data_IF_266878928446
#
_entry.id   IF_266878928446
#
_cell.length_a   1.000
_cell.length_b   1.000
_cell.length_c   1.000
_cell.angle_alpha   90.00
_cell.angle_beta   90.00
_cell.angle_gamma   90.00
#
_symmetry.space_group_name_H-M   'P 1'
#
loop_
_entity.id
_entity.type
_entity.pdbx_description
1 polymer ?
#
# COMPACT_ATOMS: atom_id res chain seq x y z
N UNK A 1 -3.25 -15.62 14.04
CA UNK A 1 -2.87 -14.14 14.84
C UNK A 1 -3.88 -13.53 15.40
N UNK A 2 -4.44 -12.59 15.98
CA UNK A 2 -4.53 -11.50 16.89
C UNK A 2 -3.86 -10.44 16.40
N UNK A 3 -4.91 -9.58 16.71
CA UNK A 3 -5.33 -8.25 16.05
C UNK A 3 -4.08 -7.19 16.68
N UNK A 4 -3.53 -7.48 18.45
CA UNK A 4 -2.81 -6.88 18.92
C UNK A 4 -0.94 -7.45 18.64
N UNK A 5 -0.86 -8.65 17.83
CA UNK A 5 -0.07 -9.31 17.52
C UNK A 5 -0.04 -9.21 16.14
N UNK A 6 -0.60 -8.43 14.93
CA UNK A 6 -0.58 -8.07 13.90
C UNK A 6 -0.09 -6.72 14.32
N UNK A 7 -0.82 -5.51 15.32
CA UNK A 7 0.07 -4.60 15.09
C UNK A 7 1.16 -4.30 15.24
N UNK A 8 1.86 -5.37 16.77
CA UNK A 8 2.96 -5.20 16.98
C UNK A 8 4.26 -5.89 15.51
N UNK A 9 3.23 -6.83 15.03
CA UNK A 9 4.64 -7.67 13.88
C UNK A 9 4.43 -6.22 12.51
N UNK A 10 3.55 -5.20 12.58
CA UNK A 10 3.63 -4.78 11.00
C UNK A 10 3.91 -3.01 11.92
N UNK A 11 4.31 -2.33 12.89
CA UNK A 11 4.35 -1.48 13.45
C UNK A 11 2.95 -0.84 12.99
N UNK A 12 1.60 -1.04 12.79
CA UNK A 12 0.51 -0.71 12.83
C UNK A 12 -0.50 -0.79 13.67
N UNK A 13 -0.91 1.03 14.19
CA UNK A 13 -1.83 1.16 15.26
C UNK A 13 -3.17 -0.25 14.98
N UNK A 14 -4.02 -0.71 16.23
CA UNK A 14 -4.75 -1.43 16.11
C UNK A 14 -6.25 -0.81 15.21
N UNK A 15 -6.32 0.73 15.78
CA UNK A 15 -7.23 1.25 15.28
C UNK A 15 -6.86 1.05 13.66
N UNK A 16 -5.77 1.48 13.08
CA UNK A 16 -6.04 1.97 11.65
C UNK A 16 -5.86 0.53 11.25
N UNK A 17 -5.16 -0.70 11.56
CA UNK A 17 -5.59 -2.01 11.30
C UNK A 17 -7.46 -2.69 11.29
N UNK A 18 -8.39 -1.90 12.16
CA UNK A 18 -9.85 -1.95 12.16
C UNK A 18 -10.44 -0.98 11.03
N UNK A 19 -9.75 0.43 10.37
CA UNK A 19 -10.04 1.17 9.38
C UNK A 19 -9.39 0.23 8.01
N UNK A 20 -8.68 -0.31 7.78
CA UNK A 20 -8.21 -1.17 6.62
C UNK A 20 -9.38 -2.59 6.49
N UNK A 21 -9.91 -3.09 7.94
CA UNK A 21 -10.88 -4.02 7.38
C UNK A 21 -12.14 -3.53 7.21
N UNK A 22 -12.56 -1.86 8.06
CA UNK A 22 -13.78 -1.14 7.18
C UNK A 22 -13.58 -0.86 5.88
N UNK A 23 -12.74 -1.06 5.53
CA UNK A 23 -12.69 -0.30 4.03
C UNK A 23 -12.67 -1.79 3.37
N UNK A 24 -13.05 -2.95 3.89
CA UNK A 24 -12.78 -4.10 3.06
C UNK A 24 -10.78 -4.43 2.41
N UNK A 25 -9.94 -4.18 3.06
CA UNK A 25 -8.56 -3.48 2.89
C UNK A 25 -8.08 -5.21 3.36
N UNK A 26 -8.79 -5.58 4.81
CA UNK A 26 -7.88 -6.56 5.59
C UNK A 26 -9.18 -7.26 5.77
N UNK A 27 -9.07 -8.83 5.83
CA UNK A 27 -10.40 -9.72 6.02
C UNK A 27 -9.46 -10.61 7.00
N UNK A 28 -10.06 -10.35 8.54
CA UNK A 28 -9.51 -11.50 9.59
C UNK A 28 -10.31 -13.15 9.13
N UNK A 29 -9.66 -13.93 9.15
CA UNK A 29 -11.00 -15.34 9.31
C UNK A 29 -11.37 -15.16 10.67
N UNK A 30 -12.53 -15.66 11.02
CA UNK A 30 -13.14 -16.40 12.37
C UNK A 30 -13.60 -17.50 12.85
N UNK A 31 -12.66 -17.48 14.02
CA UNK A 31 -12.34 -18.90 14.98
C UNK A 31 -13.30 -19.24 15.01
N UNK A 32 -13.84 -20.72 15.65
CA UNK A 32 -15.17 -21.18 16.14
C UNK A 32 -15.89 -20.13 17.60
N UNK A 33 -15.52 -20.14 18.16
CA UNK A 33 -15.50 -19.06 19.49
C UNK A 33 -15.48 -17.39 19.00
N UNK A 34 -15.54 -16.88 17.51
CA UNK A 34 -16.27 -15.42 17.65
C UNK A 34 -14.75 -14.62 17.15
N UNK A 35 -13.61 -15.31 17.49
CA UNK A 35 -12.63 -14.22 17.87
C UNK A 35 -11.94 -13.84 16.44
N UNK A 36 -11.62 -12.63 15.62
CA UNK A 36 -11.01 -12.59 14.84
C UNK A 36 -9.59 -13.50 14.76
N UNK A 37 -8.98 -13.26 13.69
CA UNK A 37 -7.63 -14.44 13.72
C UNK A 37 -7.26 -14.34 12.50
N UNK A 38 -5.98 -13.39 12.50
CA UNK A 38 -5.15 -12.70 11.10
C UNK A 38 -4.71 -13.85 10.42
N UNK A 39 -4.49 -14.04 9.41
CA UNK A 39 -3.49 -15.63 8.74
C UNK A 39 -2.15 -14.67 8.72
N UNK A 40 -0.86 -15.52 8.21
CA UNK A 40 0.41 -14.73 8.02
C UNK A 40 0.50 -14.59 6.96
N UNK A 41 -0.23 -14.04 5.51
CA UNK A 41 -0.30 -13.32 4.73
C UNK A 41 -0.84 -11.72 5.06
N UNK A 42 -1.64 -11.70 6.11
CA UNK A 42 -2.00 -10.49 6.53
C UNK A 42 -0.77 -9.01 7.15
N UNK A 43 0.02 -10.37 7.24
CA UNK A 43 1.47 -9.27 7.40
C UNK A 43 1.82 -8.28 6.64
N UNK A 44 2.10 -9.53 5.09
CA UNK A 44 2.60 -9.03 3.88
C UNK A 44 1.16 -7.42 3.10
N UNK A 45 0.02 -8.47 3.29
CA UNK A 45 -0.95 -7.35 2.97
C UNK A 45 -1.31 -5.98 3.69
N UNK A 46 -0.52 -6.06 4.72
CA UNK A 46 -0.91 -4.69 5.66
C UNK A 46 0.48 -3.97 5.11
N UNK A 47 1.55 -4.49 4.95
CA UNK A 47 2.50 -3.40 4.56
C UNK A 47 2.72 -3.15 3.20
N UNK A 48 2.09 -4.06 2.07
CA UNK A 48 1.61 -3.60 0.52
C UNK A 48 0.78 -1.99 0.61
N UNK A 49 -0.20 -2.58 2.05
CA UNK A 49 -1.41 -1.51 2.09
C UNK A 49 -0.65 -0.08 2.63
N UNK A 50 0.30 -0.05 3.13
CA UNK A 50 1.24 0.99 3.61
C UNK A 50 1.99 1.68 2.78
N UNK A 51 2.81 0.96 1.55
CA UNK A 51 3.81 0.97 0.80
C UNK A 51 2.69 2.12 -0.68
N UNK A 52 1.62 1.52 -0.40
CA UNK A 52 0.63 2.27 -1.55
C UNK A 52 -0.05 3.16 -1.10
N UNK A 53 -0.11 3.74 0.38
CA UNK A 53 -0.66 5.00 0.78
C UNK A 53 0.68 5.83 0.35
N UNK A 54 1.54 4.96 1.38
CA UNK A 54 2.51 6.40 1.07
C UNK A 54 3.38 6.78 -0.80
N UNK A 55 2.84 6.04 -1.66
CA UNK A 55 2.76 6.32 -3.05
C UNK A 55 1.79 7.46 -3.09
N UNK A 56 0.90 7.52 -2.21
CA UNK A 56 -0.19 8.64 -2.31
C UNK A 56 -1.50 8.45 -3.07
N UNK A 57 -1.33 6.98 -2.90
CA UNK A 57 -2.96 6.29 -3.41
C UNK A 57 -3.92 5.98 -2.40
N UNK A 58 -5.35 6.45 -2.48
CA UNK A 58 -6.65 6.59 -1.62
C UNK A 58 -6.69 4.72 -1.28
N UNK A 59 -7.38 4.46 -0.39
CA UNK A 59 -7.61 3.64 -0.08
C UNK A 59 -9.08 2.86 -0.69
N UNK A 60 -9.62 3.90 -1.15
CA UNK A 60 -10.68 3.64 -2.47
C UNK A 60 -10.02 3.10 -3.46
N UNK A 61 -9.02 3.19 -3.87
CA UNK A 61 -8.21 2.83 -5.08
C UNK A 61 -7.54 1.52 -5.05
N UNK A 62 -6.59 1.32 -3.40
CA UNK A 62 -5.65 0.48 -2.93
C UNK A 62 -7.14 -1.05 -3.09
N UNK A 63 -8.01 -0.63 -2.79
CA UNK A 63 -9.25 -1.64 -2.79
C UNK A 63 -9.16 -2.27 -3.92
N UNK A 64 -9.33 -1.85 -5.20
CA UNK A 64 -9.49 -1.91 -6.63
C UNK A 64 -8.47 -2.57 -7.13
N UNK A 65 -7.15 -2.30 -6.42
CA UNK A 65 -5.64 -2.98 -7.05
C UNK A 65 -5.63 -4.14 -5.67
N UNK A 66 -5.70 -4.09 -5.10
CA UNK A 66 -5.26 -5.17 -3.84
C UNK A 66 -4.92 -6.51 -4.73
N UNK A 67 -5.93 -6.10 -5.35
CA UNK A 67 -6.42 -8.11 -5.88
C UNK A 67 -5.30 -8.28 -6.69
N UNK A 68 -5.05 -7.60 -7.49
CA UNK A 68 -4.28 -7.62 -8.34
C UNK A 68 -2.46 -7.88 -7.90
N UNK A 69 -2.15 -7.44 -6.69
CA UNK A 69 -0.81 -7.62 -5.92
C UNK A 69 -0.72 -8.96 -5.27
N UNK A 70 -2.26 -9.61 -5.00
CA UNK A 70 -2.08 -10.71 -4.28
C UNK A 70 -1.42 -12.15 -4.94
N UNK A 71 -1.34 -12.11 -5.76
CA UNK A 71 -1.39 -12.90 -7.04
C UNK A 71 -2.41 -13.77 -7.91
N UNK A 72 -3.95 -12.93 -7.66
CA UNK A 72 -4.59 -12.77 -8.26
C UNK A 72 -4.91 -12.14 -9.63
N UNK A 73 -4.13 -11.53 -10.06
CA UNK A 73 -4.38 -10.60 -11.02
C UNK A 73 -4.61 -11.11 -12.46
N UNK A 74 -4.44 -12.14 -12.55
CA UNK A 74 -5.01 -13.00 -13.70
C UNK A 74 -6.52 -12.59 -14.20
N UNK A 75 -6.92 -13.02 -12.85
CA UNK A 75 -8.29 -13.40 -12.63
C UNK A 75 -9.22 -12.09 -12.44
N UNK A 76 -8.46 -11.26 -12.43
CA UNK A 76 -9.19 -9.58 -12.64
C UNK A 76 -9.39 -8.71 -13.71
N UNK A 77 -8.30 -9.63 -15.11
CA UNK A 77 -8.82 -9.07 -16.79
C UNK A 77 -10.12 -9.07 -16.60
N UNK A 78 -11.48 -9.74 -16.84
CA UNK A 78 -12.81 -9.55 -17.03
C UNK A 78 -13.44 -8.51 -16.34
N UNK A 79 -13.01 -7.67 -14.57
CA UNK A 79 -13.56 -6.59 -13.70
C UNK A 79 -13.15 -5.44 -14.02
N UNK A 80 -11.94 -5.11 -14.61
CA UNK A 80 -11.73 -3.60 -15.05
C UNK A 80 -12.71 -3.24 -16.15
N UNK A 81 -13.63 -2.21 -15.76
CA UNK A 81 -14.64 -1.66 -16.27
C UNK A 81 -13.49 -0.16 -16.71
N UNK A 82 -13.77 0.71 -18.02
CA UNK A 82 -13.38 1.79 -18.42
C UNK A 82 -13.13 2.90 -17.56
N UNK A 83 -13.94 2.85 -16.86
CA UNK A 83 -14.27 3.85 -15.48
C UNK A 83 -12.67 3.61 -15.08
N UNK A 84 -12.98 2.07 -14.16
CA UNK A 84 -11.65 1.79 -13.61
C UNK A 84 -10.36 2.18 -14.29
N UNK A 85 -10.09 1.49 -15.46
CA UNK A 85 -8.96 1.75 -16.08
C UNK A 85 -8.55 3.34 -16.03
N UNK A 86 -9.45 4.19 -16.18
CA UNK A 86 -9.19 5.49 -16.40
C UNK A 86 -9.08 5.91 -15.15
N UNK A 87 -9.38 5.46 -13.71
CA UNK A 87 -8.79 6.29 -12.25
C UNK A 87 -7.60 5.56 -12.41
N UNK A 88 -7.22 4.52 -12.76
CA UNK A 88 -5.61 3.61 -12.47
C UNK A 88 -4.68 4.56 -13.17
N UNK A 89 -5.03 4.92 -14.36
CA UNK A 89 -4.59 5.31 -15.32
C UNK A 89 -4.09 6.63 -14.75
N UNK A 90 -5.28 7.81 -14.18
CA UNK A 90 -4.80 8.88 -13.59
C UNK A 90 -3.71 9.13 -12.34
N UNK A 91 -4.07 7.85 -11.50
CA UNK A 91 -3.45 7.72 -10.02
C UNK A 91 -1.98 7.21 -10.44
N UNK A 92 -1.86 6.57 -11.57
CA UNK A 92 -0.27 6.34 -12.35
C UNK A 92 0.22 7.27 -12.65
N UNK A 93 -0.33 7.97 -13.49
CA UNK A 93 0.57 9.14 -13.73
C UNK A 93 0.58 10.29 -12.49
N UNK A 94 -0.07 10.78 -11.17
CA UNK A 94 0.00 11.35 -10.30
C UNK A 94 1.46 10.69 -9.84
N UNK A 95 1.55 9.43 -9.46
CA UNK A 95 2.44 8.80 -9.18
C UNK A 95 4.22 8.54 -9.75
N UNK A 96 3.75 9.02 -11.36
CA UNK A 96 5.35 9.19 -11.93
C UNK A 96 5.62 10.80 -11.77
N UNK A 97 4.35 11.69 -11.97
CA UNK A 97 4.77 13.04 -11.64
C UNK A 97 5.27 13.16 -9.98
N UNK A 98 5.36 12.25 -9.19
CA UNK A 98 5.78 12.26 -7.73
C UNK A 98 6.90 11.86 -8.10
N UNK A 99 7.42 10.82 -8.14
CA UNK A 99 8.58 10.11 -9.21
C UNK A 99 10.15 11.01 -9.41
N UNK A 100 8.97 11.64 -10.70
CA UNK A 100 9.97 12.62 -11.67
C UNK A 100 10.14 13.97 -10.13
N UNK A 101 9.91 14.49 -9.27
CA UNK A 101 9.75 15.27 -8.63
C UNK A 101 11.03 14.95 -7.69
N UNK A 102 11.02 13.79 -6.89
CA UNK A 102 11.56 13.06 -5.64
C UNK A 102 12.87 13.14 -6.78
N UNK A 103 12.93 12.29 -8.02
CA UNK A 103 13.92 12.32 -8.31
C UNK A 103 14.63 13.19 -8.59
N UNK A 104 13.98 14.46 -9.37
CA UNK A 104 15.10 16.09 -9.29
C UNK A 104 16.08 16.56 -7.99
N UNK A 105 14.90 16.25 -7.18
CA UNK A 105 15.09 16.90 -5.97
C UNK A 105 15.92 15.87 -5.19
N UNK A 106 16.23 14.86 -4.92
CA UNK A 106 17.30 13.79 -5.04
C UNK A 106 18.54 14.20 -5.57
N UNK A 107 18.67 14.19 -7.02
CA UNK A 107 19.90 14.69 -7.72
C UNK A 107 20.04 15.97 -7.39
N UNK A 108 19.17 17.31 -7.39
CA UNK A 108 20.09 18.21 -6.93
C UNK A 108 20.72 18.22 -4.90
N UNK A 109 19.76 16.95 -4.73
CA UNK A 109 20.59 17.13 -2.89
C UNK A 109 22.17 16.40 -2.94
N UNK A 110 22.20 15.50 -4.09
CA UNK A 110 23.50 14.91 -3.86
C UNK A 110 23.79 15.61 -4.72
N UNK A 111 24.58 16.59 -5.87
CA UNK A 111 24.60 17.30 -6.28
C UNK A 111 25.58 18.25 -5.05
N UNK A 112 24.33 19.18 -4.43
CA UNK A 112 24.80 19.85 -3.39
C UNK A 112 25.82 19.13 -2.58
N UNK A 113 25.60 18.19 -2.21
CA UNK A 113 26.50 17.13 -0.79
C UNK A 113 28.09 17.23 -1.50
N UNK A 114 27.64 17.01 -3.28
CA UNK A 114 29.61 16.64 -4.06
C UNK A 114 30.11 18.13 -4.03
N UNK A 115 29.52 19.30 -4.08
CA UNK A 115 30.47 20.64 -3.88
C UNK A 115 30.56 20.77 -2.15
N UNK A 116 29.80 20.32 -1.50
CA UNK A 116 29.78 20.96 -0.03
C UNK A 116 30.86 19.94 0.52
N UNK A 117 30.75 18.51 -0.01
CA UNK A 117 32.13 17.69 0.97
C UNK A 117 33.45 18.18 0.04
N UNK A 118 34.40 18.84 0.50
CA UNK A 118 35.34 18.65 -0.10
C UNK A 118 36.14 17.74 0.50
N UNK A 119 36.83 17.09 -0.65
CA UNK A 119 37.52 15.85 -0.43
C UNK A 119 38.79 15.66 0.82
N UNK A 120 38.04 14.72 1.74
CA UNK A 120 39.22 14.86 3.01
C UNK A 120 40.56 14.21 2.08
#
# INVERSE_FOLDING_TARGET
MKIGELSHRTGVATRLLRYYEQQDLLHPDRLANGYRDYPESAVQRVQQIRDLLQAGLSTGVIREIVPCFLGAGAALRPMVDAELAANLARELGEIERRIDTLTRNRDAIRAYLTVASPAA
#
